data_IF_629628368337
#
_entry.id   IF_629628368337
#
_cell.length_a   1.000
_cell.length_b   1.000
_cell.length_c   1.000
_cell.angle_alpha   90.00
_cell.angle_beta   90.00
_cell.angle_gamma   90.00
#
_symmetry.space_group_name_H-M   'P 1'
#
loop_
_entity.id
_entity.type
_entity.pdbx_description
1 polymer ?
#
# COMPACT_ATOMS: atom_id res chain seq x y z
N UNK A 1 -4.79 -8.79 23.14
CA UNK A 1 -5.40 -8.54 21.93
C UNK A 1 -5.76 -9.56 21.10
N UNK A 2 -6.68 -9.77 20.08
CA UNK A 2 -7.45 -10.81 19.55
C UNK A 2 -7.06 -9.89 18.33
N UNK A 3 -6.74 -11.05 17.20
CA UNK A 3 -6.73 -10.74 15.64
C UNK A 3 -7.14 -9.51 14.94
N UNK A 4 -8.53 -9.70 15.86
CA UNK A 4 -9.96 -8.75 15.02
C UNK A 4 -9.45 -7.65 15.78
N UNK A 5 -8.67 -7.27 16.70
CA UNK A 5 -8.53 -5.95 17.58
C UNK A 5 -7.44 -5.37 16.34
N UNK A 6 -6.68 -6.38 15.65
CA UNK A 6 -5.42 -6.05 15.12
C UNK A 6 -5.92 -5.12 13.92
N UNK A 7 -6.35 -5.95 13.08
CA UNK A 7 -7.51 -5.70 11.75
C UNK A 7 -7.95 -3.76 12.37
N UNK A 8 -8.74 -3.83 13.31
CA UNK A 8 -9.53 -2.31 13.30
C UNK A 8 -8.92 -1.64 14.20
N UNK A 9 -7.52 -1.88 14.42
CA UNK A 9 -6.68 -0.74 14.64
C UNK A 9 -6.07 -0.32 13.17
N UNK A 10 -5.59 -1.35 12.68
CA UNK A 10 -5.01 -1.05 11.35
C UNK A 10 -5.76 -0.30 10.27
N UNK A 11 -7.00 -0.64 10.43
CA UNK A 11 -7.99 0.19 9.81
C UNK A 11 -8.58 1.75 9.89
N UNK A 12 -8.53 2.00 11.58
CA UNK A 12 -8.22 3.30 11.80
C UNK A 12 -6.97 3.98 11.62
N UNK A 13 -5.87 3.21 11.44
CA UNK A 13 -4.53 3.83 11.55
C UNK A 13 -4.50 4.45 9.77
N UNK A 14 -4.97 3.13 8.65
CA UNK A 14 -5.34 4.15 7.26
C UNK A 14 -6.54 5.18 7.64
N UNK A 15 -7.37 5.13 8.06
CA UNK A 15 -8.70 6.34 8.10
C UNK A 15 -7.69 7.79 8.02
N UNK A 16 -7.06 7.34 9.79
CA UNK A 16 -6.27 8.46 9.94
C UNK A 16 -5.08 9.19 9.32
N UNK A 17 -4.88 8.48 8.62
CA UNK A 17 -3.31 8.70 7.50
C UNK A 17 -4.13 9.64 6.21
N UNK A 18 -5.48 9.00 5.86
CA UNK A 18 -5.89 9.60 4.87
C UNK A 18 -6.53 10.89 5.11
N UNK A 19 -7.03 10.97 6.36
CA UNK A 19 -7.80 12.71 6.87
C UNK A 19 -6.84 13.37 6.77
N UNK A 20 -5.44 12.91 7.24
CA UNK A 20 -4.17 13.85 8.10
C UNK A 20 -3.44 14.28 6.41
N UNK A 21 -4.12 13.83 5.28
CA UNK A 21 -3.18 13.55 4.25
C UNK A 21 -4.12 14.72 3.51
N UNK A 22 -5.45 14.65 3.86
CA UNK A 22 -6.30 15.93 3.35
C UNK A 22 -7.73 15.25 2.56
N UNK A 23 -7.51 13.95 2.43
CA UNK A 23 -8.65 12.65 1.39
C UNK A 23 -9.58 12.64 2.53
N UNK A 24 -10.46 13.47 1.75
CA UNK A 24 -11.65 12.82 2.25
C UNK A 24 -13.15 11.80 1.80
N UNK A 25 -12.68 11.69 0.31
CA UNK A 25 -13.37 10.74 -0.23
C UNK A 25 -12.65 9.45 -0.47
N UNK A 26 -11.57 9.12 -0.43
CA UNK A 26 -10.79 7.68 -0.46
C UNK A 26 -11.46 7.49 1.30
N UNK A 27 -11.65 5.68 0.99
CA UNK A 27 -11.40 5.34 2.34
C UNK A 27 -10.88 4.09 2.49
N UNK A 28 -10.34 3.59 3.85
CA UNK A 28 -9.62 2.59 4.60
C UNK A 28 -10.31 1.12 3.23
N UNK A 29 -11.80 0.98 3.13
CA UNK A 29 -12.22 -0.12 1.86
C UNK A 29 -12.06 0.20 0.84
N UNK A 30 -12.36 1.36 -0.04
CA UNK A 30 -11.68 1.38 -1.29
C UNK A 30 -10.56 1.40 -1.22
N UNK A 31 -9.43 1.47 0.02
CA UNK A 31 -7.73 1.03 -0.26
C UNK A 31 -8.00 -0.36 -0.47
N UNK A 32 -8.66 -0.74 0.45
CA UNK A 32 -8.81 -2.55 0.52
C UNK A 32 -9.64 -3.42 -0.70
N UNK A 33 -10.22 -2.84 -1.02
CA UNK A 33 -11.06 -3.46 -2.45
C UNK A 33 -9.89 -3.19 -3.82
N UNK A 34 -9.16 -2.12 -3.91
CA UNK A 34 -8.09 -1.53 -4.93
C UNK A 34 -6.96 -2.83 -4.43
N UNK A 35 -6.69 -2.91 -3.36
CA UNK A 35 -5.33 -3.47 -2.96
C UNK A 35 -4.98 -5.07 -3.37
N UNK A 36 -6.76 -4.95 -3.04
CA UNK A 36 -7.10 -7.07 -3.54
C UNK A 36 -7.08 -6.93 -4.86
N UNK A 37 -7.67 -6.30 -5.75
CA UNK A 37 -7.88 -6.25 -7.05
C UNK A 37 -6.45 -6.41 -7.91
N UNK A 38 -5.54 -5.96 -7.36
CA UNK A 38 -3.77 -5.77 -7.44
C UNK A 38 -3.21 -6.92 -7.36
N UNK A 39 -3.23 -7.66 -5.88
CA UNK A 39 -2.59 -8.90 -5.76
C UNK A 39 -3.19 -9.87 -6.30
N UNK A 40 -4.64 -10.18 -6.61
CA UNK A 40 -5.24 -11.29 -6.98
C UNK A 40 -4.63 -11.43 -8.70
N UNK A 41 -4.43 -9.99 -9.66
CA UNK A 41 -3.90 -10.02 -10.56
C UNK A 41 -2.65 -10.41 -10.56
N UNK A 42 -1.81 -9.98 -9.49
CA UNK A 42 0.13 -10.37 -9.56
C UNK A 42 0.14 -12.24 -9.21
N UNK A 43 -0.93 -12.50 -8.20
CA UNK A 43 -0.69 -13.63 -7.80
C UNK A 43 -1.01 -14.53 -9.17
N UNK A 44 -2.26 -13.93 -10.09
CA UNK A 44 -2.70 -15.21 -10.95
C UNK A 44 -1.55 -14.88 -12.43
N UNK A 45 -0.80 -14.15 -12.42
CA UNK A 45 0.18 -13.53 -13.34
C UNK A 45 1.62 -14.43 -12.65
N UNK A 46 1.54 -14.44 -11.33
CA UNK A 46 3.04 -15.19 -10.76
C UNK A 46 2.37 -16.69 -10.97
N UNK A 47 1.39 -16.94 -11.04
CA UNK A 47 1.08 -18.72 -10.97
C UNK A 47 0.65 -19.06 -12.60
N UNK A 48 0.62 -17.97 -13.24
CA UNK A 48 1.18 -18.68 -15.17
C UNK A 48 2.33 -18.24 -15.32
N UNK A 49 3.12 -18.10 -15.06
CA UNK A 49 4.57 -18.04 -15.26
C UNK A 49 5.61 -18.49 -14.29
N UNK A 50 5.12 -19.14 -13.51
CA UNK A 50 5.78 -20.18 -12.40
C UNK A 50 6.51 -19.30 -11.72
N UNK A 51 6.21 -18.21 -11.21
CA UNK A 51 6.38 -17.19 -10.02
C UNK A 51 6.24 -17.76 -8.84
N UNK A 52 6.80 -16.77 -7.84
CA UNK A 52 6.52 -17.03 -6.23
C UNK A 52 5.37 -16.17 -5.87
N UNK A 53 4.02 -16.24 -5.64
CA UNK A 53 3.17 -15.62 -4.75
C UNK A 53 3.59 -14.70 -3.55
N UNK A 54 4.88 -15.72 -2.67
CA UNK A 54 4.92 -15.12 -1.95
C UNK A 54 6.03 -13.79 -1.64
N UNK A 55 6.48 -13.61 -3.05
CA UNK A 55 7.50 -12.88 -3.58
C UNK A 55 6.66 -10.90 -2.86
N UNK A 56 7.63 -10.33 -2.77
CA UNK A 56 7.15 -9.22 -2.03
C UNK A 56 7.18 -7.93 -3.16
N UNK A 57 6.11 -7.41 -3.27
CA UNK A 57 5.54 -6.32 -4.50
C UNK A 57 4.86 -4.88 -3.82
N UNK A 58 4.80 -4.08 -4.42
CA UNK A 58 4.46 -2.72 -4.38
C UNK A 58 2.95 -2.91 -4.84
N UNK A 59 1.99 -1.91 -4.53
CA UNK A 59 0.90 -1.42 -5.27
C UNK A 59 0.65 0.19 -5.05
N UNK A 60 0.37 0.76 -5.78
CA UNK A 60 0.43 2.48 -6.14
C UNK A 60 -0.42 3.18 -6.23
N UNK A 61 -1.68 3.92 -6.12
CA UNK A 61 -2.21 4.71 -5.77
C UNK A 61 -2.67 5.75 -5.81
N UNK A 62 -2.92 6.74 -6.93
CA UNK A 62 -3.03 8.29 -6.93
C UNK A 62 -4.66 9.07 -7.00
N UNK A 63 -4.65 9.32 -5.96
CA UNK A 63 -6.48 9.91 -5.84
C UNK A 63 -6.64 11.14 -4.91
N UNK A 64 -7.28 12.65 -5.30
CA UNK A 64 -7.57 13.32 -4.92
C UNK A 64 -6.13 13.62 -3.66
N UNK A 65 -5.18 14.18 -4.31
CA UNK A 65 -4.01 14.90 -4.22
C UNK A 65 -3.34 14.22 -2.83
N UNK A 66 -3.58 12.90 -2.65
CA UNK A 66 -2.76 11.99 -1.88
C UNK A 66 -2.59 10.65 -3.20
N UNK A 67 -1.20 10.20 -2.68
CA UNK A 67 -0.86 8.79 -2.93
C UNK A 67 -0.21 7.82 -2.06
N UNK A 68 -1.01 6.43 -2.29
CA UNK A 68 -1.11 5.76 -1.37
C UNK A 68 -0.09 4.16 -1.83
N UNK A 69 0.98 3.81 -1.20
CA UNK A 69 1.76 2.82 -1.18
C UNK A 69 1.55 1.81 -0.57
N UNK A 70 1.36 0.27 -0.82
CA UNK A 70 1.17 -0.42 -0.40
C UNK A 70 2.10 -1.78 -0.39
N UNK A 71 2.64 -1.83 0.11
CA UNK A 71 4.06 -2.94 0.46
C UNK A 71 3.28 -4.09 0.92
N UNK A 72 3.25 -4.95 -0.31
CA UNK A 72 3.08 -6.70 0.23
C UNK A 72 4.62 -7.51 0.96
N UNK A 73 4.66 -6.88 1.86
CA UNK A 73 5.91 -7.61 2.54
C UNK A 73 4.95 -8.15 3.99
N UNK A 74 6.62 -9.25 4.59
CA UNK A 74 6.39 -8.97 6.03
C UNK A 74 7.30 -8.45 7.20
N UNK A 75 6.45 -7.30 7.69
CA UNK A 75 5.24 -7.16 7.81
C UNK A 75 4.75 -6.34 6.42
N UNK A 76 3.25 -6.15 6.21
CA UNK A 76 2.63 -5.54 4.77
C UNK A 76 2.45 -4.07 5.58
N UNK A 77 2.53 -3.29 4.71
CA UNK A 77 3.15 -1.76 4.85
C UNK A 77 2.46 -0.56 4.26
N UNK A 78 1.48 0.27 4.57
CA UNK A 78 0.84 1.22 4.23
C UNK A 78 1.33 2.58 4.16
N UNK A 79 1.66 3.63 3.38
CA UNK A 79 2.02 5.05 3.23
C UNK A 79 1.01 5.84 2.63
N UNK A 80 0.58 6.41 3.21
CA UNK A 80 -0.27 7.91 2.29
C UNK A 80 0.60 8.91 2.58
N UNK A 81 0.58 9.60 1.07
CA UNK A 81 1.36 10.78 0.75
C UNK A 81 1.22 11.88 0.60
N UNK A 82 0.86 12.78 1.20
CA UNK A 82 0.13 14.12 0.24
C UNK A 82 0.77 14.83 -1.16
N UNK A 83 0.23 14.46 -2.16
CA UNK A 83 1.10 14.79 -3.13
C UNK A 83 0.14 15.41 -4.36
N UNK A 84 0.56 16.34 -5.63
CA UNK A 84 -0.37 16.80 -6.31
C UNK A 84 -0.49 15.26 -7.45
N UNK A 85 -1.26 14.96 -8.04
CA UNK A 85 -1.01 14.41 -9.26
C UNK A 85 0.26 14.81 -9.79
N UNK A 86 0.17 15.93 -9.88
CA UNK A 86 1.62 16.79 -11.24
C UNK A 86 2.95 15.89 -10.57
N UNK A 87 3.14 16.18 -9.69
CA UNK A 87 4.22 16.13 -8.65
C UNK A 87 4.37 14.07 -8.97
N UNK A 88 3.50 13.70 -9.19
CA UNK A 88 3.92 11.97 -9.17
C UNK A 88 3.64 11.24 -10.58
N UNK A 89 3.26 11.94 -11.67
CA UNK A 89 3.46 10.99 -13.29
C UNK A 89 4.89 11.13 -13.19
N UNK A 90 5.40 12.13 -12.70
CA UNK A 90 7.19 11.73 -13.16
C UNK A 90 8.20 10.76 -11.87
N UNK A 91 7.27 10.43 -11.12
CA UNK A 91 8.59 10.13 -10.57
C UNK A 91 7.91 8.23 -10.01
N UNK A 92 6.90 7.93 -10.36
CA UNK A 92 5.90 5.95 -9.57
C UNK A 92 6.03 5.39 -11.51
N UNK A 93 6.27 5.78 -12.52
CA UNK A 93 6.33 5.29 -14.01
C UNK A 93 7.70 4.74 -14.26
N UNK A 94 8.28 4.74 -13.18
CA UNK A 94 10.03 4.45 -13.25
C UNK A 94 10.64 3.19 -12.98
N UNK A 95 9.53 2.94 -11.93
CA UNK A 95 9.49 1.95 -10.98
C UNK A 95 8.92 0.78 -11.45
N UNK A 96 9.27 -0.48 -11.53
CA UNK A 96 8.30 -1.67 -11.64
C UNK A 96 8.26 -2.19 -10.16
N UNK A 97 6.35 -2.76 -10.23
CA UNK A 97 5.83 -3.27 -9.10
C UNK A 97 6.96 -3.75 -8.15
N UNK A 98 7.94 -4.87 -8.44
CA UNK A 98 8.38 -5.46 -7.56
C UNK A 98 9.84 -4.74 -6.96
N UNK A 99 10.57 -3.80 -7.54
CA UNK A 99 11.25 -2.72 -7.06
C UNK A 99 11.16 -2.29 -5.60
N UNK A 100 10.95 -3.03 -4.62
CA UNK A 100 10.31 -2.63 -3.40
C UNK A 100 11.16 -2.31 -2.45
N UNK A 101 12.89 -1.76 -2.51
CA UNK A 101 13.77 -1.19 -2.16
C UNK A 101 13.73 0.10 -2.32
N UNK A 102 13.63 0.25 -4.17
CA UNK A 102 13.76 1.68 -4.82
C UNK A 102 12.46 2.82 -4.75
N UNK A 103 11.20 1.98 -4.09
CA UNK A 103 10.34 2.79 -3.25
C UNK A 103 10.01 2.89 -2.08
N UNK A 104 10.77 2.29 -0.83
CA UNK A 104 11.25 2.67 0.45
C UNK A 104 12.14 4.00 0.00
N UNK A 105 13.19 3.54 -0.88
CA UNK A 105 14.39 4.54 -1.06
C UNK A 105 13.36 6.14 -1.51
N UNK A 106 12.62 5.81 -2.36
CA UNK A 106 11.99 7.07 -3.00
C UNK A 106 10.84 7.72 -1.85
N UNK A 107 10.19 6.76 -0.93
CA UNK A 107 9.31 7.45 0.13
C UNK A 107 10.45 7.84 1.12
N UNK A 108 11.45 7.46 1.44
CA UNK A 108 12.55 7.92 2.12
C UNK A 108 12.98 9.67 1.87
N UNK A 109 13.44 9.69 0.57
CA UNK A 109 14.40 10.49 0.36
C UNK A 109 13.61 11.41 -0.42
N UNK A 110 12.34 11.64 -0.94
CA UNK A 110 11.37 12.68 -1.86
C UNK A 110 10.77 12.85 -0.95
N UNK A 111 9.85 12.27 -0.15
CA UNK A 111 8.43 12.38 0.82
C UNK A 111 9.05 12.51 2.26
N UNK A 112 10.44 11.91 2.51
CA UNK A 112 10.67 12.33 4.37
C UNK A 112 10.16 11.06 4.98
N UNK A 113 9.43 10.19 4.49
CA UNK A 113 8.82 9.19 4.93
C UNK A 113 9.02 7.95 5.17
N UNK A 114 9.87 8.26 6.26
CA UNK A 114 10.31 6.59 6.62
C UNK A 114 10.05 6.16 7.69
N UNK A 115 8.93 5.98 8.00
CA UNK A 115 7.75 4.85 8.95
C UNK A 115 6.73 4.98 8.28
N UNK A 116 6.33 3.88 7.98
CA UNK A 116 4.60 3.44 7.71
C UNK A 116 3.79 3.92 8.20
N UNK A 117 2.66 4.45 7.73
CA UNK A 117 1.58 5.12 8.08
C UNK A 117 0.26 3.69 8.95
N UNK A 118 0.80 2.84 8.38
CA UNK A 118 -0.09 1.56 8.84
C UNK A 118 0.80 0.18 8.68
N UNK A 119 0.39 -0.55 9.67
CA UNK A 119 1.49 -1.96 9.44
C UNK A 119 0.81 -3.30 10.08
N UNK A 120 0.91 -4.59 9.63
CA UNK A 120 0.10 -5.73 9.95
C UNK A 120 0.93 -6.82 9.53
N UNK A 121 0.95 -8.14 10.31
CA UNK A 121 1.23 -9.02 9.39
C UNK A 121 0.91 -9.47 8.47
N UNK A 122 1.85 -10.07 7.61
CA UNK A 122 1.36 -10.29 6.07
C UNK A 122 -0.22 -11.49 6.24
N UNK A 123 0.11 -12.60 7.51
CA UNK A 123 -1.20 -13.10 7.45
C UNK A 123 -2.37 -12.04 7.76
N UNK A 124 -2.33 -11.30 8.68
CA UNK A 124 -3.79 -10.06 8.91
C UNK A 124 -3.80 -9.38 7.65
N UNK A 125 -2.82 -9.10 6.86
CA UNK A 125 -2.81 -8.58 5.51
C UNK A 125 -4.20 -9.36 4.73
N UNK A 126 -3.45 -10.52 4.36
CA UNK A 126 -4.37 -11.65 3.64
C UNK A 126 -5.65 -11.69 4.19
N UNK A 127 -6.00 -11.95 5.33
CA UNK A 127 -7.09 -12.04 6.20
C UNK A 127 -8.20 -10.45 5.43
N UNK A 128 -7.65 -9.71 6.25
CA UNK A 128 -7.85 -8.37 5.27
C UNK A 128 -8.80 -8.06 4.07
N UNK A 129 -7.60 -8.86 3.27
CA UNK A 129 -8.13 -8.49 1.56
C UNK A 129 -9.15 -9.44 1.31
N UNK A 130 -9.02 -10.45 2.40
CA UNK A 130 -10.14 -11.62 2.20
C UNK A 130 -10.36 -12.18 0.50
#
# INVERSE_FOLDING_TARGET
MTQMDDLSSFERSVSAALLQAGCDTFTASDLQRHTREVRDDIYADELAHGGDIASPFVNFIITHDVAIFTIFDDPFLVYVIPCTEREMISDTDAFAMFEVPEHIELLANKYGRSAPDATISRSLAETWLG
#
